data_IF_266798247549
#
_entry.id   IF_266798247549
#
_cell.length_a   1.000
_cell.length_b   1.000
_cell.length_c   1.000
_cell.angle_alpha   90.00
_cell.angle_beta   90.00
_cell.angle_gamma   90.00
#
_symmetry.space_group_name_H-M   'P 1'
#
loop_
_entity.id
_entity.type
_entity.pdbx_description
1 polymer ?
#
# COMPACT_ATOMS: atom_id res chain seq x y z
N UNK A 1 67.98 -11.99 -11.06
CA UNK A 1 68.63 -12.69 -11.60
C UNK A 1 69.54 -14.30 -10.37
N UNK A 2 69.23 -15.46 -11.32
CA UNK A 2 70.06 -16.65 -10.31
C UNK A 2 71.03 -16.26 -9.56
N UNK A 3 71.37 -16.37 -8.21
CA UNK A 3 72.58 -16.10 -7.32
C UNK A 3 73.90 -16.97 -7.90
N UNK A 4 73.29 -18.17 -8.71
CA UNK A 4 74.66 -18.89 -9.71
C UNK A 4 75.56 -18.18 -10.56
N UNK A 5 74.64 -17.35 -10.96
CA UNK A 5 75.08 -16.33 -12.43
C UNK A 5 75.73 -15.25 -11.94
N UNK A 6 75.25 -14.56 -10.85
CA UNK A 6 76.19 -13.14 -9.97
C UNK A 6 77.41 -14.39 -9.47
N UNK A 7 77.67 -15.53 -8.98
CA UNK A 7 78.72 -15.96 -8.28
C UNK A 7 79.91 -16.39 -9.32
N UNK A 8 78.84 -17.01 -10.63
CA UNK A 8 79.59 -17.35 -11.85
C UNK A 8 80.94 -16.47 -12.00
N UNK A 9 79.91 -14.97 -12.59
CA UNK A 9 80.77 -13.59 -13.04
C UNK A 9 81.43 -13.34 -11.99
N UNK A 10 81.27 -13.15 -10.85
CA UNK A 10 82.41 -12.14 -9.48
C UNK A 10 83.89 -13.69 -9.67
N UNK A 11 83.37 -14.68 -10.00
CA UNK A 11 84.56 -15.57 -9.80
C UNK A 11 85.22 -15.70 -11.62
N UNK A 12 84.75 -15.18 -12.56
CA UNK A 12 85.43 -14.93 -14.13
C UNK A 12 86.97 -14.03 -13.97
N UNK A 13 86.80 -13.09 -13.38
CA UNK A 13 88.09 -12.25 -13.21
C UNK A 13 89.49 -13.06 -12.33
N UNK A 14 89.07 -14.03 -11.03
CA UNK A 14 89.93 -14.98 -10.69
C UNK A 14 90.67 -15.77 -12.11
N UNK A 15 89.50 -16.56 -12.68
CA UNK A 15 89.99 -17.52 -13.22
C UNK A 15 90.72 -16.91 -14.69
N UNK A 16 90.34 -15.69 -15.28
CA UNK A 16 90.72 -14.70 -16.06
C UNK A 16 92.55 -14.29 -16.05
N UNK A 17 92.84 -13.92 -14.27
CA UNK A 17 94.26 -13.37 -14.04
C UNK A 17 94.74 -15.08 -14.20
N UNK A 18 93.99 -16.39 -13.42
CA UNK A 18 95.04 -17.66 -14.25
C UNK A 18 95.44 -17.60 -15.20
N UNK A 19 94.46 -17.47 -16.35
CA UNK A 19 94.67 -17.73 -17.88
C UNK A 19 95.39 -16.78 -17.99
N UNK A 20 95.99 -15.41 -17.78
CA UNK A 20 96.77 -14.35 -18.17
C UNK A 20 97.93 -14.55 -17.78
N UNK A 21 97.95 -15.32 -16.56
CA UNK A 21 99.72 -15.71 -16.28
C UNK A 21 100.34 -16.67 -16.72
N UNK A 22 99.32 -17.13 -17.44
CA UNK A 22 100.00 -18.88 -18.62
C UNK A 22 100.86 -18.25 -19.53
N UNK A 23 102.15 -18.46 -19.93
CA UNK A 23 102.95 -18.77 -20.72
C UNK A 23 103.87 -17.09 -20.70
N UNK A 24 103.45 -16.80 -19.32
CA UNK A 24 104.65 -15.40 -19.11
C UNK A 24 106.22 -15.80 -19.02
N UNK A 25 106.72 -14.89 -20.14
CA UNK A 25 108.68 -15.48 -20.25
C UNK A 25 109.55 -15.43 -18.92
N UNK A 26 110.18 -15.93 -18.47
CA UNK A 26 110.94 -16.20 -17.36
C UNK A 26 111.91 -14.80 -17.94
N UNK A 27 112.50 -13.65 -17.30
CA UNK A 27 113.56 -12.99 -17.27
C UNK A 27 114.77 -13.63 -17.59
N UNK A 28 115.16 -14.93 -17.28
CA UNK A 28 115.98 -15.80 -17.54
C UNK A 28 115.50 -16.23 -19.09
N UNK A 29 114.44 -16.39 -19.78
CA UNK A 29 114.54 -16.79 -21.40
C UNK A 29 115.29 -16.19 -22.05
N UNK A 30 115.72 -14.82 -22.05
CA UNK A 30 117.06 -14.50 -22.62
C UNK A 30 118.25 -15.05 -22.74
N UNK A 31 118.50 -15.90 -21.72
CA UNK A 31 119.77 -16.55 -22.31
C UNK A 31 119.30 -18.42 -22.45
N UNK A 32 120.25 -18.45 -23.72
CA UNK A 32 120.20 -19.39 -25.31
C UNK A 32 119.89 -20.90 -24.27
N UNK A 33 119.93 -21.41 -23.10
CA UNK A 33 120.72 -22.31 -22.42
C UNK A 33 119.35 -23.65 -21.77
N UNK A 34 118.10 -23.34 -21.85
CA UNK A 34 117.25 -24.50 -21.62
C UNK A 34 115.80 -24.12 -22.45
N UNK A 35 115.53 -25.13 -23.31
CA UNK A 35 114.19 -24.61 -24.39
C UNK A 35 113.24 -25.64 -23.35
N UNK A 36 113.11 -26.15 -22.11
CA UNK A 36 112.24 -26.48 -21.58
C UNK A 36 111.68 -26.14 -20.41
N UNK A 37 112.11 -24.97 -19.94
CA UNK A 37 111.73 -23.88 -19.11
C UNK A 37 111.76 -22.36 -19.79
N UNK A 38 110.86 -21.87 -20.76
CA UNK A 38 111.08 -20.69 -21.18
C UNK A 38 110.31 -19.75 -20.40
N UNK A 39 109.08 -20.16 -20.11
CA UNK A 39 107.81 -19.30 -18.61
C UNK A 39 108.07 -19.42 -17.78
N UNK A 40 107.55 -18.66 -16.89
CA UNK A 40 107.39 -19.03 -15.57
C UNK A 40 106.48 -20.27 -15.58
N UNK A 41 106.48 -20.98 -14.08
CA UNK A 41 105.78 -22.58 -13.64
C UNK A 41 104.53 -22.13 -14.17
N UNK A 42 103.76 -22.19 -15.15
CA UNK A 42 102.21 -22.01 -15.69
C UNK A 42 101.54 -21.87 -14.36
N UNK A 43 101.03 -20.73 -13.76
CA UNK A 43 99.85 -20.78 -13.14
C UNK A 43 99.16 -21.61 -13.42
N UNK A 44 99.02 -23.06 -13.45
CA UNK A 44 97.44 -23.87 -13.82
C UNK A 44 95.93 -23.50 -13.02
N UNK A 45 94.94 -23.99 -13.76
CA UNK A 45 93.82 -23.88 -12.47
C UNK A 45 93.57 -25.32 -12.19
N UNK A 46 94.19 -26.60 -12.33
CA UNK A 46 94.64 -27.76 -11.56
C UNK A 46 95.65 -27.24 -10.81
N UNK A 47 96.66 -26.59 -10.81
CA UNK A 47 97.80 -26.69 -9.06
C UNK A 47 96.84 -26.55 -7.94
N UNK A 48 97.01 -27.79 -6.87
CA UNK A 48 96.33 -27.85 -5.39
C UNK A 48 96.40 -26.09 -4.79
N UNK A 49 97.82 -25.15 -5.30
CA UNK A 49 97.72 -23.83 -4.24
C UNK A 49 96.97 -22.89 -4.92
N UNK A 50 96.43 -23.12 -6.08
CA UNK A 50 95.48 -22.10 -7.03
C UNK A 50 93.88 -22.92 -6.91
N UNK A 51 93.66 -23.61 -7.06
CA UNK A 51 92.50 -24.55 -6.48
C UNK A 51 92.17 -24.13 -5.34
N UNK A 52 92.91 -24.21 -4.30
CA UNK A 52 92.63 -24.15 -2.74
C UNK A 52 92.46 -22.60 -2.21
N UNK A 53 93.15 -21.58 -2.93
CA UNK A 53 92.87 -20.01 -3.03
C UNK A 53 91.40 -20.26 -4.00
N UNK A 54 91.34 -20.64 -5.01
CA UNK A 54 89.82 -20.45 -6.15
C UNK A 54 88.84 -20.99 -4.95
N UNK A 55 88.31 -22.36 -4.36
CA UNK A 55 87.92 -22.76 -3.47
C UNK A 55 87.44 -21.99 -2.70
N UNK A 56 88.42 -21.36 -1.69
CA UNK A 56 88.62 -20.15 -0.75
C UNK A 56 87.39 -18.85 -0.84
N UNK A 57 88.31 -18.29 -2.01
CA UNK A 57 87.71 -17.44 -2.94
C UNK A 57 85.94 -17.64 -3.04
N UNK A 58 85.72 -19.18 -3.81
CA UNK A 58 84.78 -19.39 -4.06
C UNK A 58 83.19 -19.46 -2.85
N UNK A 59 84.35 -20.04 -2.42
CA UNK A 59 83.09 -19.85 -0.01
C UNK A 59 82.79 -18.24 0.24
N UNK A 60 83.78 -17.74 0.19
CA UNK A 60 83.67 -16.27 0.31
C UNK A 60 82.42 -15.58 -0.14
N UNK A 61 82.52 -15.90 -1.75
CA UNK A 61 81.43 -15.45 -3.12
C UNK A 61 80.09 -15.67 -2.29
N UNK A 62 80.23 -17.15 -1.73
CA UNK A 62 79.03 -17.88 -1.88
C UNK A 62 78.22 -17.37 -0.32
N UNK A 63 79.29 -17.09 0.57
CA UNK A 63 78.85 -16.69 2.13
C UNK A 63 77.94 -15.52 1.33
N UNK A 64 78.85 -14.19 0.83
CA UNK A 64 78.16 -12.80 0.53
C UNK A 64 77.32 -13.02 -0.08
N UNK A 65 76.85 -14.06 -1.18
CA UNK A 65 75.65 -13.98 -1.73
C UNK A 65 74.25 -14.11 -1.29
N UNK A 66 75.00 -15.63 -0.07
CA UNK A 66 73.69 -15.41 0.67
C UNK A 66 73.35 -15.12 2.07
N UNK A 67 74.23 -14.06 2.41
CA UNK A 67 73.95 -12.75 3.17
C UNK A 67 73.05 -11.98 2.31
N UNK A 68 73.18 -11.72 1.00
CA UNK A 68 72.64 -10.50 0.45
C UNK A 68 70.67 -11.66 0.18
N UNK A 69 70.92 -12.51 0.24
CA UNK A 69 69.79 -12.83 -0.11
C UNK A 69 68.61 -12.78 1.24
N UNK A 70 69.38 -12.94 2.41
CA UNK A 70 68.38 -12.63 3.76
C UNK A 70 68.10 -11.02 3.69
N UNK A 71 68.18 -9.70 2.84
CA UNK A 71 67.70 -9.09 2.69
C UNK A 71 66.62 -9.00 2.82
N UNK A 72 66.09 -9.94 2.19
CA UNK A 72 64.46 -10.38 1.77
C UNK A 72 63.61 -11.00 2.91
N UNK A 73 64.68 -10.93 3.78
CA UNK A 73 63.53 -11.29 5.31
C UNK A 73 63.06 -10.37 5.86
N UNK A 74 63.44 -8.83 5.38
CA UNK A 74 63.13 -7.85 5.48
C UNK A 74 62.08 -7.23 5.43
N UNK A 75 61.30 -8.26 4.22
CA UNK A 75 60.34 -7.59 3.64
C UNK A 75 59.21 -8.69 3.88
N UNK A 76 59.25 -9.61 4.24
CA UNK A 76 58.79 -10.60 4.55
C UNK A 76 57.42 -10.39 5.32
N UNK A 77 56.80 -9.59 5.95
CA UNK A 77 55.73 -8.69 6.62
C UNK A 77 54.85 -8.05 6.18
N UNK A 78 55.84 -7.80 4.31
CA UNK A 78 54.93 -6.79 3.84
C UNK A 78 54.17 -7.32 2.43
N UNK A 79 55.19 -8.62 2.32
CA UNK A 79 54.19 -9.44 0.71
C UNK A 79 53.18 -9.65 0.64
N UNK A 80 52.19 -9.53 2.13
CA UNK A 80 50.98 -9.22 1.48
C UNK A 80 49.95 -8.05 0.84
N UNK A 81 50.73 -7.26 0.86
CA UNK A 81 50.13 -5.78 0.04
C UNK A 81 50.21 -6.59 -1.67
N UNK A 82 51.21 -7.19 -1.91
CA UNK A 82 50.99 -8.09 -3.15
C UNK A 82 49.71 -8.37 -3.68
N UNK A 83 48.83 -8.89 -2.74
CA UNK A 83 47.61 -10.20 -3.18
C UNK A 83 46.56 -8.90 -1.95
N UNK A 84 47.14 -7.57 -1.58
CA UNK A 84 46.04 -6.83 -0.86
C UNK A 84 44.36 -6.64 -1.78
N UNK A 85 44.91 -6.72 -3.02
CA UNK A 85 43.79 -6.29 -3.66
C UNK A 85 42.80 -6.81 -3.95
N UNK A 86 43.20 -8.31 -3.92
CA UNK A 86 41.46 -9.22 -3.79
C UNK A 86 40.82 -8.63 -2.15
N UNK A 87 41.79 -8.57 -1.02
CA UNK A 87 41.08 -8.52 -0.08
C UNK A 87 40.16 -7.29 -0.26
N UNK A 88 40.46 -5.95 -0.65
CA UNK A 88 40.45 -4.81 -0.41
C UNK A 88 38.89 -4.64 -1.82
N UNK A 89 39.09 -5.91 -3.25
CA UNK A 89 37.34 -6.30 -3.57
C UNK A 89 36.32 -6.83 -2.20
N UNK A 90 36.67 -8.31 -1.78
CA UNK A 90 35.90 -8.53 -0.81
C UNK A 90 35.25 -7.64 0.36
N UNK A 91 36.14 -6.56 0.29
CA UNK A 91 36.21 -5.91 1.45
C UNK A 91 34.59 -4.70 0.81
N UNK A 92 34.73 -4.26 -0.41
CA UNK A 92 34.09 -3.31 -0.85
C UNK A 92 32.63 -4.23 -1.28
N UNK A 93 32.54 -5.64 -1.72
CA UNK A 93 31.57 -6.42 -1.81
C UNK A 93 30.84 -5.97 -0.67
N UNK A 94 30.72 -6.33 0.46
CA UNK A 94 30.30 -5.77 1.76
C UNK A 94 29.30 -4.89 1.85
N UNK A 95 28.29 -4.73 1.90
CA UNK A 95 27.81 -3.47 1.95
C UNK A 95 27.77 -2.96 3.91
N UNK A 96 28.27 -3.79 4.49
CA UNK A 96 27.46 -3.75 6.02
C UNK A 96 28.95 -2.65 6.49
N UNK A 97 29.89 -2.30 5.81
CA UNK A 97 31.28 -1.74 6.24
C UNK A 97 30.93 -0.40 6.93
N UNK A 98 30.94 -0.01 7.95
CA UNK A 98 30.71 1.00 8.69
C UNK A 98 31.87 2.49 8.00
N UNK A 99 31.75 3.58 8.78
CA UNK A 99 32.75 4.69 8.55
C UNK A 99 34.01 4.21 9.35
N UNK A 100 33.96 3.65 10.19
CA UNK A 100 34.93 3.05 10.99
C UNK A 100 35.99 2.10 10.52
N UNK A 101 34.92 1.42 9.93
CA UNK A 101 35.59 0.30 9.30
C UNK A 101 36.54 0.64 8.23
N UNK A 102 35.63 1.46 7.25
CA UNK A 102 37.25 2.41 6.27
C UNK A 102 38.29 2.88 6.68
N UNK A 103 38.20 4.24 7.87
CA UNK A 103 38.74 4.69 8.53
C UNK A 103 40.10 3.61 9.39
N UNK A 104 39.32 2.79 9.66
CA UNK A 104 40.72 1.57 9.98
C UNK A 104 41.31 1.11 9.55
N UNK A 105 41.17 0.79 8.21
CA UNK A 105 41.54 -0.21 7.27
C UNK A 105 42.64 0.96 6.18
N UNK A 106 42.08 1.63 6.24
CA UNK A 106 42.94 3.20 5.40
C UNK A 106 44.57 3.09 6.38
N UNK A 107 44.13 3.37 7.79
CA UNK A 107 44.71 3.64 8.55
C UNK A 107 46.03 2.65 9.05
N UNK A 108 45.60 1.20 8.57
CA UNK A 108 46.23 0.32 8.72
C UNK A 108 47.03 -0.21 7.79
N UNK A 109 46.74 0.59 6.06
CA UNK A 109 47.64 0.32 4.91
C UNK A 109 48.80 1.22 4.89
N UNK A 110 48.41 2.82 5.56
CA UNK A 110 49.17 3.86 6.19
C UNK A 110 50.43 3.23 6.70
N UNK A 111 49.92 2.83 7.84
CA UNK A 111 51.12 2.45 9.22
C UNK A 111 51.88 1.80 8.54
N UNK A 112 51.16 0.90 7.78
CA UNK A 112 51.85 -0.06 6.75
C UNK A 112 52.74 0.28 6.09
N UNK A 113 52.85 1.29 5.41
CA UNK A 113 53.34 2.02 3.95
C UNK A 113 55.13 2.64 5.36
N UNK A 114 54.12 3.58 6.31
CA UNK A 114 55.52 4.33 7.15
C UNK A 114 56.31 3.16 7.85
N UNK A 115 55.68 1.87 8.40
CA UNK A 115 57.00 1.19 8.60
C UNK A 115 58.00 0.59 7.75
N UNK A 116 57.06 0.33 6.31
CA UNK A 116 58.03 -0.32 5.32
C UNK A 116 59.17 0.82 5.11
N UNK A 117 58.99 2.21 5.29
CA UNK A 117 59.78 3.22 4.74
C UNK A 117 60.68 3.33 6.08
N UNK A 118 60.63 3.43 7.07
CA UNK A 118 61.35 3.14 8.19
C UNK A 118 62.32 1.82 8.48
N UNK A 119 61.71 1.04 7.99
CA UNK A 119 62.63 -0.57 8.20
C UNK A 119 63.40 -0.77 6.68
N UNK A 120 63.12 -0.38 6.14
CA UNK A 120 63.43 -0.78 4.47
C UNK A 120 64.12 -0.13 3.44
N UNK A 121 65.45 0.23 3.78
CA UNK A 121 66.33 1.44 3.21
C UNK A 121 66.30 1.17 1.47
N UNK A 122 66.14 1.97 0.64
CA UNK A 122 66.57 1.74 -0.38
C UNK A 122 68.21 1.08 -1.56
N UNK A 123 69.02 1.14 -0.22
CA UNK A 123 70.02 0.38 -0.84
C UNK A 123 70.85 0.35 0.40
N UNK A 124 71.14 -1.52 0.58
CA UNK A 124 71.57 -1.85 1.50
C UNK A 124 73.22 -2.32 0.67
N UNK A 125 74.10 -1.79 1.54
CA UNK A 125 75.71 -1.61 1.63
C UNK A 125 75.96 -2.68 1.93
N UNK A 126 77.14 -3.74 1.69
CA UNK A 126 77.53 -4.99 1.67
C UNK A 126 78.79 -5.04 1.36
N UNK A 127 79.26 -6.09 2.20
CA UNK A 127 81.15 -5.96 1.93
C UNK A 127 80.97 -5.91 0.77
N UNK A 128 80.92 -7.18 -0.34
CA UNK A 128 81.18 -7.44 -1.69
C UNK A 128 80.26 -6.94 -2.43
N UNK A 129 78.55 -6.68 -2.04
CA UNK A 129 77.86 -5.66 -3.12
C UNK A 129 76.69 -4.78 -2.29
N UNK A 130 75.91 -4.53 -3.23
CA UNK A 130 75.29 -3.49 -2.74
C UNK A 130 73.53 -3.90 -3.33
N UNK A 131 72.53 -4.12 -2.48
CA UNK A 131 71.70 -4.26 -2.75
C UNK A 131 70.74 -3.06 -3.29
N UNK A 132 70.03 -3.30 -4.75
CA UNK A 132 69.43 -1.89 -4.69
C UNK A 132 67.62 -2.45 -4.31
N UNK A 133 66.98 -1.74 -3.84
CA UNK A 133 65.55 -2.29 -3.12
C UNK A 133 64.48 -1.04 -3.51
N UNK A 134 65.04 -0.52 -3.98
CA UNK A 134 64.50 1.25 -4.24
C UNK A 134 62.99 0.94 -5.17
N UNK A 135 63.11 -0.08 -5.95
CA UNK A 135 62.02 -0.51 -7.13
C UNK A 135 61.48 -1.64 -5.73
N UNK A 136 62.05 -2.34 -5.25
CA UNK A 136 61.12 -3.19 -4.04
C UNK A 136 59.72 -2.11 -3.37
N UNK A 137 60.95 -1.11 -2.86
CA UNK A 137 59.89 -0.13 -2.03
C UNK A 137 58.81 0.16 -2.44
N UNK A 138 59.22 1.08 -3.85
CA UNK A 138 58.15 2.03 -4.63
C UNK A 138 57.44 0.52 -5.04
N UNK A 139 57.07 -0.43 -5.42
CA UNK A 139 56.31 -1.52 -5.91
C UNK A 139 55.22 -1.19 -4.47
N UNK A 140 55.90 -1.88 -3.58
CA UNK A 140 54.99 -2.30 -2.39
C UNK A 140 54.03 -1.28 -1.78
N UNK A 141 54.90 0.10 -2.18
CA UNK A 141 54.09 1.31 -1.59
C UNK A 141 52.61 1.60 -2.52
N UNK A 142 53.17 1.22 -3.84
CA UNK A 142 51.98 1.26 -4.92
C UNK A 142 51.10 1.11 -4.85
N UNK A 143 51.40 -0.48 -4.28
CA UNK A 143 50.20 -1.63 -4.28
C UNK A 143 49.01 -1.11 -2.81
N UNK A 144 50.13 -0.86 -2.40
CA UNK A 144 49.21 -0.04 -1.01
C UNK A 144 48.80 1.21 -1.17
N UNK A 145 49.09 2.05 -1.73
CA UNK A 145 48.25 3.62 -2.23
C UNK A 145 47.41 3.14 -3.25
N UNK A 146 47.46 2.33 -4.17
CA UNK A 146 46.67 1.94 -5.28
C UNK A 146 45.39 1.38 -4.44
N UNK A 147 45.25 0.41 -3.22
CA UNK A 147 44.09 -0.11 -2.32
C UNK A 147 43.78 1.14 -1.74
N UNK A 148 44.48 1.81 -1.26
CA UNK A 148 44.04 2.73 -0.72
C UNK A 148 42.91 4.02 -1.34
N UNK A 149 43.39 4.36 -2.38
CA UNK A 149 42.54 4.66 -3.39
C UNK A 149 41.21 4.39 -3.84
N UNK A 150 41.48 2.66 -4.58
CA UNK A 150 40.07 2.09 -4.58
C UNK A 150 38.95 2.24 -3.38
N UNK A 151 39.57 2.22 -2.40
CA UNK A 151 38.65 2.02 -1.07
C UNK A 151 37.94 3.47 -1.07
N UNK A 152 38.79 4.66 -1.14
CA UNK A 152 37.98 5.64 -1.06
C UNK A 152 37.51 6.41 -2.32
N UNK A 153 37.53 6.24 -3.40
CA UNK A 153 37.28 5.96 -4.39
C UNK A 153 36.27 5.38 -4.20
N UNK A 154 35.44 3.80 -3.90
CA UNK A 154 34.87 3.34 -4.04
C UNK A 154 33.52 4.22 -3.18
N UNK A 155 34.17 4.34 -1.79
CA UNK A 155 33.01 5.06 -0.78
C UNK A 155 32.59 6.87 -1.33
N UNK A 156 33.47 7.56 -2.05
CA UNK A 156 32.96 8.45 -2.65
C UNK A 156 32.00 8.53 -3.80
N UNK A 157 31.86 7.38 -4.57
CA UNK A 157 31.02 6.95 -5.53
C UNK A 157 29.87 6.42 -4.68
N UNK A 158 29.49 6.13 -3.61
CA UNK A 158 28.24 5.65 -3.14
C UNK A 158 27.50 6.61 -2.37
N UNK A 159 28.79 7.65 -1.97
CA UNK A 159 28.18 8.11 -1.10
C UNK A 159 27.44 9.65 -2.16
N UNK A 160 27.96 9.93 -2.96
CA UNK A 160 27.13 10.19 -4.45
C UNK A 160 25.69 9.90 -4.94
N UNK A 161 25.82 8.65 -5.11
CA UNK A 161 24.64 7.74 -5.36
C UNK A 161 23.77 7.78 -3.81
N UNK A 162 24.24 7.57 -2.65
CA UNK A 162 23.28 7.88 -1.96
C UNK A 162 22.29 9.36 -1.82
N UNK A 163 23.51 10.41 -1.47
CA UNK A 163 22.77 11.57 -1.98
C UNK A 163 22.11 12.11 -2.97
N UNK A 164 22.51 11.15 -4.58
CA UNK A 164 21.72 11.33 -5.37
C UNK A 164 19.76 10.56 -5.18
N UNK A 165 20.09 9.55 -4.45
CA UNK A 165 18.78 9.08 -4.15
C UNK A 165 17.93 9.55 -3.04
N UNK A 166 18.57 10.29 -2.15
CA UNK A 166 18.38 10.91 -1.03
C UNK A 166 17.32 11.95 -1.55
N UNK A 167 17.85 13.00 -2.49
CA UNK A 167 17.03 14.12 -3.17
C UNK A 167 15.83 13.55 -3.77
N UNK A 168 15.66 12.26 -4.63
CA UNK A 168 14.84 11.70 -5.22
C UNK A 168 13.73 11.47 -4.06
N UNK A 169 14.20 10.94 -2.79
CA UNK A 169 13.24 10.63 -2.01
C UNK A 169 12.24 11.80 -1.50
N UNK A 170 13.41 12.88 -1.38
CA UNK A 170 12.29 14.25 -1.08
C UNK A 170 11.29 15.01 -1.98
N UNK A 171 11.91 14.56 -3.17
CA UNK A 171 11.03 15.00 -4.45
C UNK A 171 10.36 14.81 -4.29
N UNK A 172 10.27 12.94 -4.37
CA UNK A 172 8.92 12.52 -4.22
C UNK A 172 8.15 12.55 -3.11
N UNK A 173 8.69 13.20 -1.74
CA UNK A 173 7.47 13.29 -1.03
C UNK A 173 7.23 14.37 -1.12
N UNK A 174 7.68 15.69 -1.39
CA UNK A 174 7.22 16.90 -1.86
C UNK A 174 6.16 16.80 -2.92
N UNK A 175 6.15 16.07 -3.81
CA UNK A 175 5.27 15.70 -5.12
C UNK A 175 3.97 15.10 -4.33
N UNK A 176 4.21 14.08 -3.47
CA UNK A 176 3.19 13.34 -2.98
C UNK A 176 2.55 14.83 -1.69
N UNK A 177 2.90 15.52 -0.92
CA UNK A 177 2.38 16.45 -0.67
C UNK A 177 1.88 17.62 -0.76
N UNK A 178 2.10 17.97 -2.16
CA UNK A 178 1.80 18.80 -3.10
C UNK A 178 0.93 18.92 -3.92
N UNK A 179 0.02 17.68 -4.12
CA UNK A 179 -1.40 17.06 -4.16
C UNK A 179 -2.28 18.50 -3.96
N UNK A 180 -3.10 18.83 -4.16
CA UNK A 180 -4.71 19.56 -3.63
C UNK A 180 -5.43 18.47 -3.66
N UNK A 181 -6.39 18.17 -2.67
CA UNK A 181 -7.54 17.42 -2.38
C UNK A 181 -8.63 18.10 -2.96
N UNK A 182 -9.79 17.31 -3.65
CA UNK A 182 -10.87 17.69 -4.38
C UNK A 182 -11.86 16.99 -3.96
N UNK A 183 -11.73 16.37 -2.68
CA UNK A 183 -12.84 15.35 -2.00
C UNK A 183 -12.63 15.32 -0.91
N UNK A 184 -13.04 14.52 0.09
CA UNK A 184 -13.10 14.24 1.50
C UNK A 184 -12.50 13.25 1.49
N UNK A 185 -12.27 12.26 0.61
CA UNK A 185 -11.42 10.93 0.92
C UNK A 185 -9.78 11.75 0.30
N UNK A 186 -9.45 12.23 -0.83
CA UNK A 186 -8.05 12.72 -0.89
C UNK A 186 -7.70 13.98 0.45
N UNK A 187 -8.92 14.40 1.15
CA UNK A 187 -8.35 15.25 1.87
C UNK A 187 -7.84 14.49 3.21
N UNK A 188 -8.55 13.25 3.49
CA UNK A 188 -8.17 12.45 5.19
C UNK A 188 -6.82 11.94 4.36
N UNK A 189 -7.10 11.23 3.59
CA UNK A 189 -5.57 10.46 3.04
C UNK A 189 -3.96 11.20 3.18
N UNK A 190 -4.41 12.40 2.69
CA UNK A 190 -3.63 13.44 2.21
C UNK A 190 -3.14 14.25 3.85
N UNK A 191 -3.89 14.38 5.08
CA UNK A 191 -3.46 14.79 6.33
C UNK A 191 -3.09 13.65 6.81
N UNK A 192 -3.05 12.30 6.72
CA UNK A 192 -2.66 11.37 7.01
C UNK A 192 -1.50 11.04 6.48
N UNK A 193 -1.10 11.46 5.60
CA UNK A 193 0.13 11.72 4.55
C UNK A 193 1.36 12.57 5.15
N UNK A 194 0.65 13.94 5.35
CA UNK A 194 1.82 14.80 6.23
C UNK A 194 2.01 14.27 7.83
N UNK A 195 0.81 14.11 8.36
CA UNK A 195 1.21 13.40 9.70
C UNK A 195 2.21 12.38 9.81
N UNK A 196 2.42 11.15 8.86
CA UNK A 196 3.36 10.10 8.69
C UNK A 196 4.47 11.01 8.14
N UNK A 197 4.80 11.89 7.52
CA UNK A 197 5.69 12.60 6.63
C UNK A 197 6.14 13.60 8.06
N UNK A 198 5.79 14.45 8.82
CA UNK A 198 6.00 15.09 10.06
C UNK A 198 7.38 13.86 10.88
N UNK A 199 6.06 12.81 11.48
CA UNK A 199 6.55 12.13 12.62
C UNK A 199 7.31 11.15 12.33
N UNK A 200 7.73 10.60 10.87
CA UNK A 200 8.18 9.34 11.08
C UNK A 200 9.33 9.87 9.32
N UNK A 201 9.14 10.17 8.18
CA UNK A 201 9.74 10.66 7.48
C UNK A 201 10.90 11.07 6.86
N UNK A 202 10.42 12.48 7.39
CA UNK A 202 11.51 13.37 7.99
C UNK A 202 12.17 12.97 8.48
N UNK A 203 11.92 13.05 9.47
CA UNK A 203 13.27 12.82 10.78
C UNK A 203 14.06 11.57 10.37
N UNK A 204 13.72 10.34 9.64
CA UNK A 204 14.68 9.49 9.23
C UNK A 204 15.63 10.15 7.70
N UNK A 205 15.06 11.25 6.48
CA UNK A 205 15.53 11.75 6.01
C UNK A 205 16.62 12.29 5.88
N UNK A 206 16.28 13.33 7.20
CA UNK A 206 17.34 14.55 7.99
C UNK A 206 18.48 13.63 8.64
N UNK A 207 18.31 12.18 9.41
CA UNK A 207 19.33 11.38 10.12
C UNK A 207 20.13 11.18 8.57
N UNK A 208 19.99 10.76 7.33
CA UNK A 208 20.58 10.26 6.47
C UNK A 208 21.45 11.44 6.00
N UNK A 209 20.91 12.75 5.59
CA UNK A 209 21.55 14.03 5.07
C UNK A 209 22.73 14.10 6.07
N UNK A 210 22.65 14.06 7.49
CA UNK A 210 23.67 14.23 8.44
C UNK A 210 24.78 12.97 7.78
N UNK A 211 24.12 11.59 7.57
CA UNK A 211 25.12 10.69 7.30
C UNK A 211 26.24 10.83 6.17
N UNK A 212 25.26 11.32 4.81
CA UNK A 212 26.06 11.59 3.48
C UNK A 212 26.70 12.68 3.64
N UNK A 213 26.65 13.70 4.94
CA UNK A 213 27.70 14.32 5.25
C UNK A 213 29.20 14.38 5.91
N UNK A 214 28.63 13.18 6.77
CA UNK A 214 30.00 12.76 7.54
C UNK A 214 30.62 11.71 6.43
N UNK A 215 30.22 11.12 5.63
CA UNK A 215 30.92 10.36 4.68
C UNK A 215 31.93 10.85 4.09
N UNK A 216 31.52 12.60 3.61
CA UNK A 216 32.14 13.41 2.81
C UNK A 216 33.28 13.71 3.62
N UNK A 217 33.06 14.35 4.77
CA UNK A 217 34.57 14.51 5.79
C UNK A 217 35.09 13.93 6.17
N UNK A 218 34.69 12.34 6.42
CA UNK A 218 35.48 10.95 6.55
C UNK A 218 37.26 11.20 5.46
N UNK A 219 36.03 11.37 3.99
CA UNK A 219 36.90 10.62 3.41
C UNK A 219 37.65 12.19 2.84
N UNK A 220 37.25 13.11 2.86
CA UNK A 220 38.37 14.71 3.18
C UNK A 220 39.52 14.65 4.42
N UNK A 221 38.92 13.67 5.09
CA UNK A 221 39.91 13.26 6.64
C UNK A 221 40.76 12.57 6.50
N UNK A 222 40.72 11.52 5.20
CA UNK A 222 41.76 10.65 4.99
C UNK A 222 42.56 11.15 3.78
N UNK A 223 42.58 12.26 3.17
CA UNK A 223 43.40 13.10 2.06
C UNK A 223 43.01 12.51 0.57
N UNK A 224 41.89 12.04 0.44
CA UNK A 224 41.05 11.67 -0.87
C UNK A 224 40.99 12.84 -1.38
N UNK A 225 41.45 12.79 -2.70
CA UNK A 225 41.05 14.44 -3.42
C UNK A 225 39.45 14.00 -4.25
N UNK A 226 38.75 15.00 -3.62
CA UNK A 226 37.59 15.26 -3.64
C UNK A 226 37.07 16.23 -5.24
N UNK A 227 36.53 15.70 -5.61
CA UNK A 227 36.22 16.28 -6.97
C UNK A 227 34.97 17.88 -7.00
N UNK A 228 34.94 18.53 -7.53
CA UNK A 228 33.16 19.74 -7.41
C UNK A 228 32.30 18.64 -7.72
N UNK A 229 31.80 17.36 -8.27
CA UNK A 229 30.29 17.09 -8.44
C UNK A 229 30.76 16.50 -7.16
N UNK A 230 31.18 15.95 -5.94
CA UNK A 230 31.69 15.33 -5.49
C UNK A 230 30.74 16.29 -4.11
N UNK A 231 31.36 17.27 -3.96
CA UNK A 231 30.77 18.41 -3.02
C UNK A 231 29.51 19.08 -3.30
N UNK A 232 29.30 19.07 -4.56
CA UNK A 232 27.99 19.25 -5.56
C UNK A 232 26.50 18.35 -5.14
N UNK A 233 26.89 16.83 -4.83
CA UNK A 233 25.71 15.95 -4.75
C UNK A 233 25.47 16.24 -3.10
N UNK A 234 26.52 16.33 -2.20
CA UNK A 234 26.15 16.50 -0.89
C UNK A 234 25.29 17.71 -0.87
N UNK A 235 25.74 18.86 -1.33
CA UNK A 235 25.33 20.41 -1.40
C UNK A 235 23.81 19.87 -1.44
N UNK A 236 23.56 19.25 -2.38
CA UNK A 236 21.96 19.07 -3.29
C UNK A 236 21.04 17.98 -1.75
N UNK A 237 21.77 17.33 -1.25
CA UNK A 237 20.93 16.57 -0.48
C UNK A 237 20.56 17.64 0.45
N UNK A 238 21.79 18.31 1.11
CA UNK A 238 21.60 18.99 2.34
C UNK A 238 20.86 20.72 2.43
N UNK A 239 20.40 21.16 0.91
CA UNK A 239 19.32 21.86 0.21
C UNK A 239 17.74 21.98 1.18
N UNK A 240 17.70 20.20 1.04
CA UNK A 240 16.37 19.71 2.08
C UNK A 240 16.58 19.81 3.30
N UNK A 241 17.02 20.25 3.98
CA UNK A 241 17.19 20.32 5.80
C UNK A 241 15.95 21.36 5.98
N UNK A 242 15.86 22.60 5.43
CA UNK A 242 14.66 23.09 5.32
C UNK A 242 13.41 22.86 4.93
N UNK A 243 13.29 21.54 4.46
CA UNK A 243 12.31 20.87 4.36
C UNK A 243 10.77 20.97 5.34
N UNK A 244 11.11 21.36 6.91
CA UNK A 244 9.80 21.52 7.84
C UNK A 244 9.13 22.64 7.81
N UNK A 245 9.73 23.83 7.22
CA UNK A 245 9.43 24.42 6.45
C UNK A 245 8.52 24.60 5.59
N UNK A 246 8.89 23.50 4.40
CA UNK A 246 7.61 23.07 3.19
C UNK A 246 6.03 22.36 4.05
N UNK A 247 6.61 21.59 5.23
CA UNK A 247 5.93 20.89 6.10
C UNK A 247 4.87 22.31 6.50
N UNK A 248 5.33 23.11 7.31
CA UNK A 248 4.44 24.21 7.90
C UNK A 248 3.78 24.72 7.15
N UNK A 249 3.90 25.32 6.16
CA UNK A 249 2.93 25.89 4.84
C UNK A 249 2.02 25.12 4.51
N UNK A 250 2.59 23.73 4.07
CA UNK A 250 1.39 22.94 4.09
C UNK A 250 0.58 22.41 4.50
N UNK A 251 0.90 22.49 5.98
CA UNK A 251 -0.26 22.23 6.84
C UNK A 251 -1.22 23.75 6.47
N UNK A 252 -0.75 24.82 6.53
CA UNK A 252 -1.59 25.79 6.80
C UNK A 252 -2.25 25.68 5.25
N UNK A 253 -1.73 25.24 4.39
CA UNK A 253 -2.55 25.37 3.17
C UNK A 253 -3.67 24.29 2.88
N UNK A 254 -3.42 23.31 3.75
CA UNK A 254 -3.96 22.09 3.76
C UNK A 254 -5.76 22.44 4.74
N UNK A 255 -5.25 22.78 5.35
CA UNK A 255 -6.53 23.60 6.10
C UNK A 255 -6.87 24.33 5.81
N UNK A 256 -6.86 25.28 5.15
CA UNK A 256 -7.57 26.27 4.27
C UNK A 256 -8.37 25.32 3.16
N UNK A 257 -7.67 24.67 1.97
CA UNK A 257 -8.30 23.65 1.62
C UNK A 257 -9.07 23.05 2.30
N UNK A 258 -8.90 22.23 3.58
CA UNK A 258 -10.12 21.33 4.41
C UNK A 258 -11.41 22.35 4.46
N UNK A 259 -11.22 23.61 4.87
CA UNK A 259 -12.24 24.89 5.14
C UNK A 259 -13.28 24.66 3.88
N UNK A 260 -12.40 24.94 3.03
CA UNK A 260 -12.91 24.77 1.44
C UNK A 260 -14.22 23.72 0.96
N UNK A 261 -13.45 22.30 1.42
CA UNK A 261 -14.73 21.17 1.46
C UNK A 261 -15.67 21.14 2.26
N UNK A 262 -15.36 21.50 3.80
CA UNK A 262 -16.13 21.70 4.42
C UNK A 262 -17.28 22.68 4.19
N UNK A 263 -17.14 23.67 3.24
CA UNK A 263 -17.64 25.04 3.41
C UNK A 263 -19.03 24.09 1.56
N UNK A 264 -18.55 23.64 1.29
CA UNK A 264 -19.16 22.85 0.00
C UNK A 264 -20.00 21.76 0.82
N UNK A 265 -19.78 21.17 1.52
CA UNK A 265 -20.60 19.87 2.33
C UNK A 265 -21.43 20.63 3.07
N UNK A 266 -21.14 21.52 3.83
CA UNK A 266 -22.40 22.30 4.33
C UNK A 266 -23.57 23.40 3.61
N UNK A 267 -23.19 23.63 2.05
CA UNK A 267 -23.68 23.69 1.13
C UNK A 267 -24.58 22.92 0.55
N UNK A 268 -24.09 21.48 0.42
CA UNK A 268 -24.91 20.35 0.24
C UNK A 268 -25.64 19.89 1.09
N UNK A 269 -25.09 19.97 2.30
CA UNK A 269 -26.64 19.56 3.06
C UNK A 269 -27.06 20.49 3.36
N UNK A 270 -27.25 21.53 3.41
CA UNK A 270 -28.28 22.86 3.19
C UNK A 270 -29.40 22.57 1.80
N UNK A 271 -29.20 22.32 0.94
CA UNK A 271 -30.07 22.16 -0.09
C UNK A 271 -30.37 20.74 -0.08
N UNK A 272 -30.23 19.41 0.48
CA UNK A 272 -31.08 18.61 1.43
C UNK A 272 -32.34 19.16 2.17
N UNK A 273 -31.36 19.59 2.64
CA UNK A 273 -32.71 19.97 4.12
C UNK A 273 -33.13 20.54 3.53
N UNK A 274 -33.27 21.83 2.49
CA UNK A 274 -34.51 22.42 2.15
C UNK A 274 -35.22 21.80 0.97
N UNK A 275 -34.71 20.74 0.58
CA UNK A 275 -35.14 19.92 -0.48
C UNK A 275 -36.52 19.31 0.58
N UNK A 276 -35.63 18.22 1.84
CA UNK A 276 -36.83 17.47 2.61
C UNK A 276 -37.79 18.50 2.95
N UNK A 277 -37.79 19.72 3.43
CA UNK A 277 -38.65 20.74 3.65
C UNK A 277 -39.93 20.92 3.00
N UNK A 278 -39.33 20.89 1.67
CA UNK A 278 -40.19 21.32 0.41
C UNK A 278 -41.01 19.65 0.09
N UNK A 279 -40.32 18.40 0.43
CA UNK A 279 -41.08 17.52 0.16
C UNK A 279 -41.84 16.93 0.86
N UNK A 280 -41.79 17.24 2.31
CA UNK A 280 -42.33 16.86 3.77
C UNK A 280 -43.71 18.13 3.37
N UNK A 281 -43.44 18.96 2.81
CA UNK A 281 -44.59 19.92 2.63
C UNK A 281 -45.44 19.11 1.24
N UNK A 282 -44.88 18.91 0.42
CA UNK A 282 -45.67 18.34 -0.18
C UNK A 282 -46.49 16.63 0.30
N UNK A 283 -46.15 16.46 1.07
CA UNK A 283 -46.49 14.69 1.89
C UNK A 283 -47.58 15.53 2.79
N UNK A 284 -47.48 16.50 3.25
CA UNK A 284 -48.32 16.84 4.03
C UNK A 284 -49.69 17.52 3.44
N UNK A 285 -49.75 17.60 2.58
CA UNK A 285 -50.70 17.99 1.48
C UNK A 285 -51.44 16.72 1.28
N UNK A 286 -51.08 15.80 1.55
CA UNK A 286 -52.06 14.20 1.76
C UNK A 286 -53.19 14.35 3.05
N UNK A 287 -53.09 15.39 4.11
CA UNK A 287 -53.72 15.54 4.76
C UNK A 287 -55.22 15.91 4.43
N UNK A 288 -55.43 16.79 3.43
CA UNK A 288 -56.55 17.24 2.64
C UNK A 288 -57.10 16.39 1.91
N UNK A 289 -56.37 15.03 1.44
CA UNK A 289 -57.33 14.76 -0.01
C UNK A 289 -58.24 13.09 0.76
N UNK A 290 -59.53 13.33 -0.03
CA UNK A 290 -60.56 12.22 0.80
C UNK A 290 -61.54 11.62 0.17
N UNK A 291 -61.13 11.65 -2.25
CA UNK A 291 -61.89 11.51 -2.62
C UNK A 291 -61.43 10.23 -2.83
N UNK A 292 -62.23 8.61 -3.05
CA UNK A 292 -62.12 7.65 -3.48
C UNK A 292 -62.24 7.71 -5.09
N UNK A 293 -62.61 8.25 -5.89
CA UNK A 293 -62.58 8.55 -7.30
C UNK A 293 -60.90 8.80 -7.61
N UNK A 294 -60.37 9.35 -7.03
CA UNK A 294 -58.89 9.69 -7.30
C UNK A 294 -58.13 8.92 -6.78
N UNK A 295 -57.64 7.64 -5.80
CA UNK A 295 -56.97 6.52 -5.07
C UNK A 295 -55.90 6.39 -6.54
N UNK A 296 -56.06 6.53 -7.39
CA UNK A 296 -54.96 5.74 -8.25
C UNK A 296 -54.01 7.10 -8.62
N UNK A 297 -54.52 8.34 -8.64
CA UNK A 297 -53.93 9.25 -8.87
C UNK A 297 -53.06 9.73 -7.88
N UNK A 298 -53.66 9.38 -6.63
CA UNK A 298 -53.09 9.36 -5.15
C UNK A 298 -51.82 8.64 -5.27
N UNK A 299 -52.08 7.50 -5.00
CA UNK A 299 -51.21 6.50 -5.47
C UNK A 299 -49.61 6.44 -6.18
N UNK A 300 -49.93 7.30 -7.54
CA UNK A 300 -49.05 7.79 -8.63
C UNK A 300 -48.31 8.75 -7.97
N UNK A 301 -49.01 9.90 -7.07
CA UNK A 301 -48.01 10.87 -6.16
C UNK A 301 -47.26 10.66 -5.34
N UNK A 302 -47.90 9.26 -4.50
CA UNK A 302 -47.20 8.53 -3.34
C UNK A 302 -46.00 7.86 -4.23
N UNK A 303 -46.06 7.55 -5.10
CA UNK A 303 -45.07 6.51 -5.37
C UNK A 303 -43.96 7.97 -6.34
N UNK A 304 -44.16 8.63 -6.34
CA UNK A 304 -43.52 9.84 -6.91
C UNK A 304 -42.75 9.94 -5.77
N UNK A 305 -42.90 10.65 -5.14
CA UNK A 305 -42.82 10.96 -3.42
C UNK A 305 -41.72 9.66 -2.40
N UNK A 306 -42.47 8.82 -3.30
CA UNK A 306 -41.00 7.45 -2.51
C UNK A 306 -39.84 7.71 -3.08
N UNK A 307 -39.79 7.66 -4.57
CA UNK A 307 -38.71 7.52 -5.31
C UNK A 307 -38.28 8.70 -5.18
N UNK A 308 -38.22 9.94 -4.49
CA UNK A 308 -37.74 11.19 -3.96
C UNK A 308 -37.15 11.01 -2.87
N UNK A 309 -37.99 9.97 -2.13
CA UNK A 309 -37.70 10.18 -0.46
C UNK A 309 -36.56 9.28 -0.59
N UNK A 310 -36.36 8.02 -1.28
CA UNK A 310 -35.24 7.25 -1.88
C UNK A 310 -33.93 7.69 -1.81
N UNK A 311 -33.89 8.18 -3.18
CA UNK A 311 -33.00 9.24 -3.29
C UNK A 311 -32.81 10.53 -2.53
N UNK A 312 -33.13 10.99 -1.45
CA UNK A 312 -32.66 12.05 -0.61
C UNK A 312 -31.90 11.10 0.58
N UNK A 313 -32.49 9.87 0.49
CA UNK A 313 -32.09 8.91 1.42
C UNK A 313 -30.34 8.16 0.96
N UNK A 314 -30.27 8.11 -0.13
CA UNK A 314 -28.79 7.82 -0.79
C UNK A 314 -28.23 9.30 -0.44
N UNK A 315 -28.63 10.49 -0.27
CA UNK A 315 -27.85 11.52 -0.18
C UNK A 315 -27.34 11.60 0.75
N UNK A 316 -28.57 11.33 2.34
CA UNK A 316 -28.00 11.60 3.39
C UNK A 316 -26.71 10.40 3.51
N UNK A 317 -27.34 8.97 3.00
CA UNK A 317 -25.80 8.38 3.40
C UNK A 317 -24.47 8.79 2.84
N UNK A 318 -24.59 9.07 1.75
CA UNK A 318 -23.17 9.83 0.98
C UNK A 318 -22.53 10.94 2.13
N UNK A 319 -23.73 12.13 2.68
CA UNK A 319 -23.49 12.88 3.65
C UNK A 319 -22.46 12.01 4.73
N UNK A 320 -23.52 11.19 5.21
CA UNK A 320 -22.61 10.59 7.04
C UNK A 320 -21.61 10.20 6.31
N UNK A 321 -21.21 9.72 5.30
CA UNK A 321 -19.93 8.81 4.71
C UNK A 321 -19.11 9.88 4.53
N UNK A 322 -19.26 11.10 4.07
CA UNK A 322 -17.85 11.95 4.54
C UNK A 322 -17.74 12.65 5.53
N UNK A 323 -18.88 13.13 6.54
CA UNK A 323 -18.62 13.71 7.51
C UNK A 323 -18.03 12.90 8.47
N UNK A 324 -17.50 11.10 8.32
CA UNK A 324 -16.98 10.33 8.95
C UNK A 324 -15.27 10.61 8.34
N UNK A 325 -15.46 10.66 6.98
CA UNK A 325 -14.33 10.93 6.70
C UNK A 325 -13.21 12.27 7.33
N UNK A 326 -14.00 13.74 7.48
CA UNK A 326 -13.44 14.65 8.11
C UNK A 326 -13.79 14.42 9.56
N UNK A 327 -14.51 13.26 10.44
CA UNK A 327 -13.97 13.40 11.74
C UNK A 327 -15.07 13.76 12.62
N UNK A 328 -16.68 13.83 11.90
CA UNK A 328 -17.78 14.48 12.27
C UNK A 328 -18.31 13.28 12.65
N UNK A 329 -19.34 13.60 13.96
CA UNK A 329 -20.36 12.92 13.81
C UNK A 329 -21.51 12.59 13.05
N UNK A 330 -22.49 11.87 12.75
CA UNK A 330 -23.41 11.61 11.60
C UNK A 330 -24.26 12.72 12.50
N UNK A 331 -24.17 13.75 11.21
CA UNK A 331 -25.84 14.43 11.37
C UNK A 331 -27.35 13.99 11.18
N UNK A 332 -27.72 14.99 12.09
CA UNK A 332 -29.79 14.59 12.21
C UNK A 332 -30.11 14.91 11.05
N UNK A 333 -31.33 14.06 10.26
CA UNK A 333 -32.09 14.27 9.15
C UNK A 333 -33.72 13.82 9.93
N UNK A 334 -34.07 14.66 10.79
CA UNK A 334 -35.33 13.92 11.75
C UNK A 334 -36.35 14.15 10.20
N UNK A 335 -36.19 15.56 9.71
CA UNK A 335 -37.02 15.52 8.40
C UNK A 335 -37.22 14.76 7.44
N UNK A 336 -36.49 13.74 7.03
CA UNK A 336 -36.67 12.40 6.27
C UNK A 336 -37.44 11.74 6.59
N UNK A 337 -36.63 11.05 8.27
CA UNK A 337 -38.00 10.04 8.82
C UNK A 337 -39.65 10.17 8.70
N UNK A 338 -39.62 11.76 9.63
CA UNK A 338 -40.94 12.43 9.53
C UNK A 338 -41.42 12.24 8.18
N UNK A 339 -40.60 12.64 6.84
CA UNK A 339 -41.34 12.66 5.73
C UNK A 339 -42.04 11.25 5.67
N UNK A 340 -41.08 10.03 5.55
CA UNK A 340 -41.19 8.79 5.46
C UNK A 340 -42.57 7.80 6.01
N UNK A 341 -42.29 8.12 7.00
CA UNK A 341 -43.13 7.75 8.38
C UNK A 341 -44.88 8.15 7.83
N UNK A 342 -44.95 9.57 7.79
CA UNK A 342 -46.14 9.99 6.96
C UNK A 342 -46.82 9.63 6.18
N UNK A 343 -45.71 9.61 4.63
CA UNK A 343 -45.70 9.43 3.48
C UNK A 343 -46.57 7.75 3.62
N UNK A 344 -46.02 6.86 4.34
CA UNK A 344 -46.35 5.36 4.33
C UNK A 344 -47.39 5.13 5.38
N UNK A 345 -47.91 6.27 6.31
CA UNK A 345 -49.72 6.24 6.43
C UNK A 345 -50.03 6.64 5.83
N UNK A 346 -50.20 7.89 4.64
CA UNK A 346 -51.31 7.60 3.50
C UNK A 346 -50.74 6.44 2.73
N UNK A 347 -49.91 5.87 2.15
CA UNK A 347 -49.52 5.05 1.45
C UNK A 347 -50.56 3.61 1.97
N UNK A 348 -50.44 3.20 3.10
CA UNK A 348 -51.22 2.52 3.81
C UNK A 348 -52.82 2.84 3.64
N UNK A 349 -53.34 4.02 4.11
CA UNK A 349 -54.96 4.28 3.85
C UNK A 349 -55.30 4.05 2.28
N UNK A 350 -54.37 4.58 1.29
CA UNK A 350 -54.81 4.80 -0.32
C UNK A 350 -54.70 2.94 -0.74
N UNK A 351 -53.42 2.56 -0.60
CA UNK A 351 -53.69 1.18 -1.00
C UNK A 351 -54.75 -0.09 -0.46
N UNK A 352 -54.88 0.64 0.97
CA UNK A 352 -56.26 -0.44 1.41
C UNK A 352 -57.52 0.00 0.82
N UNK A 353 -57.73 1.31 0.40
CA UNK A 353 -58.65 1.76 -0.12
C UNK A 353 -59.20 1.38 -1.60
N UNK A 354 -58.14 1.42 -2.66
CA UNK A 354 -57.90 0.53 -3.87
C UNK A 354 -58.00 -0.77 -3.87
N UNK A 355 -57.44 -1.46 -2.42
CA UNK A 355 -57.63 -2.77 -2.67
C UNK A 355 -59.23 -3.35 -2.13
N UNK A 356 -59.64 -2.54 -1.36
CA UNK A 356 -60.81 -2.66 -0.96
C UNK A 356 -61.96 -2.55 -1.78
N UNK A 357 -61.62 -1.56 -2.51
CA UNK A 357 -62.63 -1.21 -3.91
C UNK A 357 -62.58 -2.23 -4.82
N UNK A 358 -61.07 -2.91 -5.35
CA UNK A 358 -61.09 -4.15 -5.86
C UNK A 358 -61.86 -5.10 -5.50
N UNK A 359 -61.24 -5.76 -4.20
CA UNK A 359 -61.85 -7.05 -3.71
C UNK A 359 -63.34 -6.88 -3.43
N UNK A 360 -63.79 -5.50 -3.06
CA UNK A 360 -65.40 -5.73 -2.95
C UNK A 360 -66.35 -6.22 -4.26
N UNK A 361 -65.39 -5.63 -5.36
CA UNK A 361 -65.93 -5.38 -6.40
C UNK A 361 -65.72 -6.95 -7.17
N UNK A 362 -64.93 -7.54 -6.47
CA UNK A 362 -64.64 -9.13 -6.87
C UNK A 362 -65.68 -9.84 -5.87
N UNK A 363 -66.18 -9.59 -4.99
CA UNK A 363 -66.98 -10.34 -3.79
C UNK A 363 -68.38 -10.71 -4.28
N UNK A 364 -68.35 -9.54 -4.40
CA UNK A 364 -69.65 -8.75 -4.47
C UNK A 364 -70.41 -9.34 -6.25
N UNK A 365 -69.59 -9.42 -7.16
CA UNK A 365 -70.17 -9.88 -8.97
C UNK A 365 -69.41 -11.22 -9.20
N UNK A 366 -68.58 -11.86 -8.65
CA UNK A 366 -68.10 -13.25 -8.99
C UNK A 366 -69.19 -14.14 -8.68
N UNK A 367 -69.39 -15.06 -9.50
CA UNK A 367 -70.79 -16.12 -9.39
C UNK A 367 -70.48 -16.99 -8.28
N UNK A 368 -71.52 -17.45 -7.34
CA UNK A 368 -71.36 -18.18 -6.18
C UNK A 368 -71.24 -19.57 -6.83
N UNK A 369 -71.47 -20.40 -7.52
CA UNK A 369 -71.53 -21.25 -7.62
C UNK A 369 -71.19 -22.25 -9.08
N UNK A 370 -70.40 -21.37 -9.78
CA UNK A 370 -69.24 -21.41 -10.98
C UNK A 370 -68.49 -22.28 -10.15
N UNK A 371 -68.63 -23.93 -10.18
CA UNK A 371 -67.93 -24.91 -9.92
C UNK A 371 -66.19 -25.37 -10.40
N UNK A 372 -66.24 -24.36 -11.11
CA UNK A 372 -64.26 -24.37 -11.80
C UNK A 372 -63.82 -23.05 -11.04
N UNK A 373 -64.20 -22.20 -10.27
CA UNK A 373 -63.73 -20.85 -9.47
C UNK A 373 -63.72 -20.93 -8.33
N UNK A 374 -64.52 -21.80 -7.42
CA UNK A 374 -64.09 -22.39 -5.88
C UNK A 374 -64.26 -21.30 -4.97
N UNK A 375 -65.60 -20.76 -4.93
CA UNK A 375 -65.83 -19.14 -3.81
C UNK A 375 -64.93 -19.69 -2.44
N UNK A 376 -64.16 -19.19 -1.96
CA UNK A 376 -62.74 -19.93 -0.89
C UNK A 376 -63.59 -18.94 -0.37
N UNK A 377 -64.83 -19.10 1.09
CA UNK A 377 -65.41 -18.02 1.95
C UNK A 377 -64.33 -18.20 2.94
N UNK A 378 -63.81 -19.29 3.29
CA UNK A 378 -62.82 -18.80 4.76
C UNK A 378 -61.79 -17.91 3.76
N UNK A 379 -60.95 -17.23 3.10
CA UNK A 379 -59.65 -16.76 2.16
C UNK A 379 -60.25 -15.11 2.26
N UNK A 380 -62.01 -15.26 2.37
CA UNK A 380 -62.53 -13.84 1.92
C UNK A 380 -62.42 -13.75 3.41
N UNK A 381 -63.19 -14.34 4.17
CA UNK A 381 -63.46 -14.04 5.79
C UNK A 381 -61.95 -13.40 6.27
N UNK A 382 -60.89 -14.34 5.92
CA UNK A 382 -59.14 -14.07 6.96
C UNK A 382 -59.13 -12.51 6.04
N UNK A 383 -58.89 -12.44 4.44
CA UNK A 383 -58.63 -11.02 3.93
C UNK A 383 -59.74 -9.70 4.43
N UNK A 384 -60.81 -9.83 4.81
CA UNK A 384 -62.02 -9.01 4.72
C UNK A 384 -61.32 -8.45 6.49
N UNK A 385 -61.32 -9.40 7.67
CA UNK A 385 -60.61 -9.31 8.92
C UNK A 385 -59.36 -8.65 8.39
N UNK A 386 -58.78 -8.97 8.04
CA UNK A 386 -57.21 -8.30 7.98
C UNK A 386 -57.65 -6.70 7.65
N UNK A 387 -58.30 -6.51 6.36
CA UNK A 387 -58.40 -5.47 5.85
C UNK A 387 -59.03 -4.18 7.05
N UNK A 388 -60.25 -4.97 7.63
CA UNK A 388 -60.99 -4.31 8.66
C UNK A 388 -59.86 -3.82 9.94
N UNK A 389 -58.94 -4.49 9.91
CA UNK A 389 -57.80 -4.20 11.33
C UNK A 389 -57.27 -3.23 10.84
N UNK A 390 -56.59 -3.73 9.75
CA UNK A 390 -56.01 -2.26 9.40
C UNK A 390 -56.38 -1.50 8.89
N UNK A 391 -58.08 -1.20 8.64
CA UNK A 391 -58.90 0.40 8.61
C UNK A 391 -58.81 0.62 9.91
N UNK A 392 -59.19 -0.16 10.90
CA UNK A 392 -59.76 0.12 12.33
C UNK A 392 -58.04 0.88 12.79
N UNK A 393 -57.03 0.12 12.28
CA UNK A 393 -55.75 0.79 13.10
C UNK A 393 -55.29 2.20 12.32
N UNK A 394 -55.53 2.45 11.28
CA UNK A 394 -55.62 3.65 10.41
C UNK A 394 -56.73 4.83 10.61
N UNK A 395 -57.69 4.71 10.97
CA UNK A 395 -58.40 5.59 11.41
C UNK A 395 -58.32 6.04 12.77
N UNK A 396 -57.71 4.82 13.88
CA UNK A 396 -57.45 5.31 15.31
C UNK A 396 -56.22 5.96 15.30
N UNK A 397 -54.87 6.10 14.33
CA UNK A 397 -54.02 6.75 14.21
C UNK A 397 -54.23 8.11 13.60
N UNK A 398 -54.91 8.48 12.62
CA UNK A 398 -55.81 9.28 11.85
C UNK A 398 -56.45 10.13 12.93
N UNK A 399 -57.11 9.88 13.64
CA UNK A 399 -58.12 10.30 15.03
C UNK A 399 -57.19 10.83 15.67
N UNK A 400 -56.05 10.25 16.54
CA UNK A 400 -55.69 10.96 17.64
C UNK A 400 -54.27 11.81 16.39
N UNK A 401 -54.16 11.73 15.72
CA UNK A 401 -53.19 13.10 14.50
C UNK A 401 -53.90 13.93 14.48
N UNK A 402 -55.64 14.29 14.92
CA UNK A 402 -56.47 15.61 13.91
C UNK A 402 -56.33 15.17 12.68
N UNK A 403 -56.23 14.18 11.61
CA UNK A 403 -56.43 14.71 10.56
C UNK A 403 -57.52 13.83 9.70
N UNK A 404 -58.60 14.93 9.58
CA UNK A 404 -59.80 14.40 9.56
C UNK A 404 -60.45 14.25 8.11
N UNK A 405 -59.62 14.77 7.01
CA UNK A 405 -60.06 14.41 5.74
C UNK A 405 -60.22 13.15 5.06
N UNK A 406 -58.87 12.40 5.40
CA UNK A 406 -58.14 11.07 5.09
C UNK A 406 -59.12 10.22 6.40
N UNK A 407 -58.77 10.77 7.34
CA UNK A 407 -59.57 10.13 8.67
C UNK A 407 -61.20 9.52 8.16
N UNK A 408 -61.48 10.29 7.69
CA UNK A 408 -63.29 10.29 7.17
C UNK A 408 -63.28 9.01 6.03
N UNK A 409 -62.08 9.23 5.20
CA UNK A 409 -61.89 7.75 4.37
C UNK A 409 -61.39 6.27 4.95
N UNK A 410 -60.68 6.55 6.17
CA UNK A 410 -60.52 5.38 6.93
C UNK A 410 -61.92 5.12 7.47
N UNK A 411 -62.58 5.79 8.24
CA UNK A 411 -63.96 5.96 9.04
C UNK A 411 -65.44 4.98 7.53
N UNK A 412 -64.75 5.56 6.95
CA UNK A 412 -65.64 4.97 5.43
C UNK A 412 -65.32 3.43 5.48
N UNK A 413 -64.08 3.51 4.79
CA UNK A 413 -63.35 2.02 4.70
C UNK A 413 -64.10 1.17 5.80
N UNK A 414 -63.97 1.55 7.68
CA UNK A 414 -64.28 0.74 8.16
C UNK A 414 -65.59 -0.16 8.03
N UNK A 415 -66.80 0.78 8.09
CA UNK A 415 -68.11 0.79 7.92
C UNK A 415 -68.61 -0.56 6.51
N UNK A 416 -67.58 0.26 5.25
CA UNK A 416 -67.54 -0.77 4.09
C UNK A 416 -67.48 -2.06 4.27
N UNK A 417 -66.53 -2.27 4.95
CA UNK A 417 -65.68 -3.50 5.71
C UNK A 417 -66.33 -4.15 6.78
N UNK A 418 -67.28 -3.78 7.41
CA UNK A 418 -68.35 -4.45 8.40
C UNK A 418 -69.36 -4.35 8.03
N UNK A 419 -69.88 -3.71 6.72
CA UNK A 419 -71.25 -4.57 6.35
C UNK A 419 -70.80 -5.59 5.54
N UNK A 420 -69.63 -5.60 4.86
CA UNK A 420 -69.05 -6.76 4.25
C UNK A 420 -68.91 -7.97 5.20
N UNK A 421 -68.67 -7.82 6.54
CA UNK A 421 -68.20 -8.89 7.63
C UNK A 421 -69.39 -9.56 7.65
N UNK A 422 -70.44 -8.28 8.34
CA UNK A 422 -72.06 -8.95 8.33
C UNK A 422 -72.89 -9.69 7.18
N UNK A 423 -72.01 -9.53 6.37
CA UNK A 423 -72.56 -10.70 4.80
C UNK A 423 -71.80 -11.94 4.78
N UNK A 424 -70.88 -11.91 5.51
CA UNK A 424 -69.92 -13.19 5.44
C UNK A 424 -70.97 -14.36 6.01
N UNK A 425 -71.70 -14.45 6.72
CA UNK A 425 -72.62 -15.92 7.35
C UNK A 425 -73.51 -16.02 6.31
N UNK A 426 -73.84 -15.29 5.44
CA UNK A 426 -74.68 -15.37 4.33
C UNK A 426 -74.23 -15.77 3.47
N UNK A 427 -72.89 -15.38 3.47
CA UNK A 427 -71.69 -16.33 2.41
C UNK A 427 -71.43 -17.82 2.87
N UNK A 428 -71.18 -17.61 4.04
CA UNK A 428 -70.97 -19.43 4.57
C UNK A 428 -71.92 -20.11 4.42
N UNK A 429 -73.35 -19.62 4.62
CA UNK A 429 -74.71 -20.36 4.83
C UNK A 429 -74.95 -20.96 3.08
N UNK A 430 -74.73 -20.43 2.12
CA UNK A 430 -74.91 -20.09 0.61
C UNK A 430 -73.92 -21.20 -0.38
N UNK A 431 -73.08 -20.77 0.65
CA UNK A 431 -71.73 -21.94 -0.46
C UNK A 431 -71.23 -22.77 0.09
N UNK A 432 -71.91 -23.41 1.52
CA UNK A 432 -71.85 -24.47 2.26
C UNK A 432 -71.51 -25.79 1.24
N UNK A 433 -70.79 -26.43 0.51
CA UNK A 433 -70.67 -27.82 -0.31
C UNK A 433 -70.95 -28.79 0.47
N UNK A 434 -71.75 -28.70 1.45
CA UNK A 434 -72.29 -29.96 2.13
C UNK A 434 -74.18 -30.03 1.77
N UNK A 435 -74.58 -28.96 1.24
CA UNK A 435 -75.76 -28.70 1.17
C UNK A 435 -76.11 -29.47 -0.44
N UNK A 436 -76.71 -30.52 0.19
CA UNK A 436 -78.24 -31.42 -0.61
C UNK A 436 -79.11 -31.15 -0.95
N UNK A 437 -80.07 -31.67 -2.19
CA UNK A 437 -81.22 -30.85 -2.96
C UNK A 437 -81.85 -30.64 -1.86
N UNK A 438 -81.79 -31.54 -0.25
CA UNK A 438 -83.44 -31.51 0.43
C UNK A 438 -82.95 -30.26 1.69
N UNK A 439 -81.94 -29.49 1.73
CA UNK A 439 -81.61 -28.57 2.28
C UNK A 439 -81.75 -26.98 1.74
N UNK A 440 -81.90 -27.41 0.28
CA UNK A 440 -82.00 -26.22 -0.68
C UNK A 440 -83.90 -26.49 -0.52
N UNK A 441 -85.09 -27.47 -0.74
CA UNK A 441 -86.15 -27.14 -0.48
C UNK A 441 -86.13 -26.33 0.94
N UNK A 442 -85.56 -26.62 1.83
CA UNK A 442 -85.71 -26.45 3.10
C UNK A 442 -85.50 -24.70 3.00
N UNK A 443 -84.48 -24.10 2.33
CA UNK A 443 -83.58 -22.78 2.01
C UNK A 443 -85.01 -22.23 1.22
N UNK A 444 -85.38 -22.62 0.17
CA UNK A 444 -87.07 -22.37 -0.41
C UNK A 444 -87.68 -22.11 0.59
N UNK A 445 -88.73 -22.78 1.25
CA UNK A 445 -89.75 -23.06 2.05
C UNK A 445 -89.53 -21.43 3.23
N UNK A 446 -88.25 -21.09 3.24
CA UNK A 446 -87.60 -20.12 4.26
C UNK A 446 -87.85 -18.86 3.23
N UNK A 447 -87.63 -18.81 2.03
CA UNK A 447 -87.62 -17.45 1.20
C UNK A 447 -88.97 -17.59 0.29
N UNK A 448 -89.47 -18.35 0.52
CA UNK A 448 -91.02 -18.25 -0.57
C UNK A 448 -90.69 -18.10 -2.29
N UNK A 449 -89.12 -18.65 -2.06
CA UNK A 449 -89.68 -18.70 -3.97
C UNK A 449 -88.07 -19.44 -3.89
N UNK A 450 -88.28 -20.17 -5.24
CA UNK A 450 -87.02 -20.81 -5.40
C UNK A 450 -85.85 -19.91 -6.23
N UNK A 451 -84.41 -20.65 -5.80
CA UNK A 451 -83.32 -20.01 -5.96
C UNK A 451 -83.03 -20.70 -7.11
N UNK A 452 -82.37 -19.99 -8.24
CA UNK A 452 -81.96 -20.62 -9.64
C UNK A 452 -80.01 -20.71 -9.15
N UNK A 453 -79.77 -21.75 -9.16
CA UNK A 453 -78.54 -22.24 -8.64
C UNK A 453 -77.48 -22.26 -9.87
N UNK A 454 -77.71 -20.99 -10.60
CA UNK A 454 -76.90 -20.87 -11.82
C UNK A 454 -75.56 -20.47 -11.85
N UNK A 455 -74.59 -19.76 -13.04
CA UNK A 455 -73.63 -19.07 -13.13
C UNK A 455 -73.62 -18.10 -12.93
N UNK A 456 -75.02 -17.23 -12.48
CA UNK A 456 -75.73 -15.56 -12.89
C UNK A 456 -75.40 -15.30 -11.33
N UNK A 457 -75.61 -16.20 -10.32
CA UNK A 457 -75.94 -15.94 -8.47
C UNK A 457 -74.66 -15.20 -8.65
N UNK A 458 -74.99 -14.02 -7.48
CA UNK A 458 -73.91 -13.26 -6.82
C UNK A 458 -74.18 -13.05 -5.88
N UNK A 459 -73.17 -12.58 -4.58
CA UNK A 459 -73.55 -12.07 -3.96
C UNK A 459 -74.51 -10.73 -4.03
N UNK A 460 -73.69 -9.88 -4.84
CA UNK A 460 -75.01 -9.10 -5.32
C UNK A 460 -76.42 -9.15 -5.20
N UNK A 461 -76.34 -9.89 -6.13
CA UNK A 461 -77.87 -10.39 -6.09
C UNK A 461 -79.17 -10.89 -5.11
N UNK A 462 -78.01 -12.04 -4.12
CA UNK A 462 -78.60 -12.57 -3.15
C UNK A 462 -78.98 -11.38 -2.12
N UNK A 463 -78.21 -10.33 -1.77
CA UNK A 463 -78.50 -8.97 -1.41
C UNK A 463 -79.94 -8.08 -1.53
N UNK A 464 -79.51 -8.08 -2.98
CA UNK A 464 -80.67 -7.25 -3.97
C UNK A 464 -82.10 -7.98 -3.75
N UNK A 465 -82.24 -9.31 -3.41
CA UNK A 465 -83.14 -10.42 -3.14
C UNK A 465 -83.99 -10.21 -1.69
N UNK A 466 -82.95 -8.87 -1.12
CA UNK A 466 -83.37 -9.34 1.09
C UNK A 466 -83.09 -10.50 1.66
N UNK A 467 -81.74 -11.81 1.02
CA UNK A 467 -81.78 -12.84 1.90
C UNK A 467 -80.88 -12.54 2.92
N UNK A 468 -80.42 -11.65 3.05
CA UNK A 468 -79.54 -10.42 4.19
C UNK A 468 -80.75 -10.75 5.41
N UNK A 469 -82.33 -10.22 5.62
CA UNK A 469 -83.41 -10.67 6.42
C UNK A 469 -83.37 -11.94 7.42
N UNK A 470 -82.49 -13.12 6.27
CA UNK A 470 -82.87 -14.27 6.60
C UNK A 470 -81.49 -15.10 7.21
N UNK A 471 -80.62 -14.20 7.41
CA UNK A 471 -79.48 -15.23 7.73
C UNK A 471 -79.51 -15.81 8.86
N UNK A 472 -80.13 -15.95 9.58
CA UNK A 472 -80.34 -16.76 10.65
C UNK A 472 -81.17 -17.99 11.06
N UNK A 473 -82.37 -18.09 10.10
CA UNK A 473 -82.92 -18.42 9.41
C UNK A 473 -82.15 -20.06 8.52
N UNK A 474 -81.61 -19.12 7.44
CA UNK A 474 -80.47 -19.53 6.50
C UNK A 474 -79.64 -20.61 7.08
N UNK A 475 -78.77 -19.76 8.38
CA UNK A 475 -77.43 -20.57 9.36
C UNK A 475 -78.41 -21.59 9.86
N UNK A 476 -79.56 -22.23 10.26
CA UNK A 476 -79.94 -22.94 10.73
C UNK A 476 -79.95 -24.01 9.83
N UNK A 477 -80.08 -24.04 8.57
CA UNK A 477 -80.52 -24.97 7.32
C UNK A 477 -79.21 -25.03 6.64
N UNK A 478 -78.39 -24.96 6.95
CA UNK A 478 -77.14 -25.08 6.36
C UNK A 478 -75.81 -25.52 7.24
#
# INVERSE_FOLDING_TARGET
HEPQKVTSKLLQPYRECARSLRGLPRPSSNSRDDPWRATLPVVREDEDHVRERFERIQGIVKKNVANAEQVLDRYQPFLFLLQEDAKVEEFLESRSKTRKDYADYVKHLRDTVATLQDRCPSRVHMQMMRVEAGEVNRRLIQCAEDCIRRLLSRATGRNKDHAAVLVKRFEALEARLSRTPTSEEQLADLEKSLEEAVQKELPALLEECEDVKAWLLLIYDLDHPLTSEDYIAVYRAMEWKDFGNFLAAREVTLAQERQRIEEKLGEYMRRISEDLVAVKARVAKFRDKASMRLVEDYLEQIASLEKHLGGSTQAVSEVHRREGLLGYDPSDFDDLTEAKTTLDTFKSLWVLARDQQKETAIWMKTPLFAKQLGFNVQAIEEQVSAMFDRAQNLKAYLEKENITRPGNVAKKLTMDLQLMKDNLPLLRAVCNPDLEDRHWEDIYNVLGFALERDNTMTLQKLLDMDFGSYISELCEVS
#
